data_IF_109526815342
#
_entry.id   IF_109526815342
#
_cell.length_a   1.000
_cell.length_b   1.000
_cell.length_c   1.000
_cell.angle_alpha   90.00
_cell.angle_beta   90.00
_cell.angle_gamma   90.00
#
_symmetry.space_group_name_H-M   'P 1'
#
loop_
_entity.id
_entity.type
_entity.pdbx_description
1 polymer ?
#
# COMPACT_ATOMS: atom_id res chain seq x y z
N UNK A 1 5.12 -4.16 0.63
CA UNK A 1 3.64 -3.29 0.83
C UNK A 1 3.71 -2.57 -0.17
N UNK A 2 2.71 -2.43 -1.05
CA UNK A 2 2.56 -1.60 -2.52
C UNK A 2 1.24 -0.97 -2.20
N UNK A 3 1.11 -0.01 -2.65
CA UNK A 3 -0.50 0.94 -2.11
C UNK A 3 -0.59 1.92 -3.68
N UNK A 4 -1.77 1.45 -4.40
CA UNK A 4 -2.07 1.58 -5.28
C UNK A 4 -3.38 2.87 -5.69
N UNK A 5 -2.98 3.84 -6.24
CA UNK A 5 -4.48 4.89 -6.52
C UNK A 5 -5.65 3.69 -7.24
N UNK A 6 -7.03 4.32 -7.00
CA UNK A 6 -7.95 3.39 -7.74
C UNK A 6 -7.73 3.02 -9.80
N UNK A 7 -7.18 3.37 -10.36
CA UNK A 7 -6.71 3.38 -11.90
C UNK A 7 -5.11 2.50 -11.67
N UNK A 8 -4.46 1.97 -10.33
CA UNK A 8 -3.78 0.85 -10.12
C UNK A 8 -2.31 1.59 -10.34
N UNK A 9 -1.88 2.32 -10.50
CA UNK A 9 -1.00 3.34 -10.28
C UNK A 9 -0.43 3.08 -8.95
N UNK A 10 0.63 2.94 -8.80
CA UNK A 10 1.56 2.61 -7.23
C UNK A 10 1.95 4.08 -7.00
N UNK A 11 1.32 4.78 -5.94
CA UNK A 11 1.75 5.63 -5.09
C UNK A 11 2.75 5.27 -3.81
N UNK A 12 3.27 4.06 -3.69
CA UNK A 12 3.64 3.68 -2.37
C UNK A 12 4.35 2.50 -2.54
N UNK A 13 5.48 2.01 -2.35
CA UNK A 13 6.02 0.75 -1.82
C UNK A 13 7.18 1.01 -0.93
N UNK A 14 6.93 -0.84 -0.13
CA UNK A 14 8.00 -0.77 0.89
C UNK A 14 8.28 -2.01 1.27
N UNK A 15 9.35 -2.10 1.52
CA UNK A 15 9.74 -3.89 2.05
C UNK A 15 9.58 -3.56 3.72
N UNK A 16 9.28 -4.33 4.57
CA UNK A 16 9.25 -4.27 6.09
C UNK A 16 8.21 -2.72 6.13
N UNK A 17 7.23 -2.81 5.78
CA UNK A 17 6.50 -2.03 6.18
C UNK A 17 6.07 -2.01 7.73
N UNK A 18 5.86 -0.97 8.51
CA UNK A 18 5.76 -1.24 9.51
C UNK A 18 4.42 -0.23 10.31
N UNK A 19 3.54 0.38 8.92
CA UNK A 19 2.50 1.34 9.32
C UNK A 19 2.60 1.83 9.02
N UNK A 20 3.81 2.97 8.15
CA UNK A 20 4.63 4.26 8.56
C UNK A 20 4.40 5.02 7.28
N UNK A 21 3.60 4.74 6.63
CA UNK A 21 2.94 5.56 5.61
C UNK A 21 1.91 6.29 5.86
N UNK A 22 1.81 7.54 5.63
CA UNK A 22 1.20 8.89 6.20
C UNK A 22 0.11 9.36 5.09
N UNK A 23 0.07 8.64 3.89
CA UNK A 23 -0.71 9.04 2.87
C UNK A 23 -0.28 10.03 1.90
N UNK A 24 1.06 10.15 2.00
CA UNK A 24 1.44 10.75 1.22
C UNK A 24 2.52 10.67 -0.32
N UNK A 25 2.64 10.77 -1.41
CA UNK A 25 3.73 10.41 -2.57
C UNK A 25 4.82 11.53 -2.78
N UNK A 26 5.82 11.01 -2.60
CA UNK A 26 7.05 12.01 -2.90
C UNK A 26 6.67 13.46 -2.22
N UNK A 27 6.22 12.93 -0.28
CA UNK A 27 6.26 14.09 0.39
C UNK A 27 5.05 15.19 0.25
N UNK A 28 4.64 14.57 -0.99
CA UNK A 28 3.14 15.55 -1.19
C UNK A 28 1.75 14.92 -0.68
N UNK A 29 1.12 15.27 -0.16
CA UNK A 29 -0.32 14.80 0.36
C UNK A 29 -1.13 14.31 -0.57
N UNK A 30 -1.55 12.79 -0.85
CA UNK A 30 -2.43 12.63 -1.62
C UNK A 30 -3.96 12.98 -1.26
N UNK A 31 -5.11 12.89 -2.37
CA UNK A 31 -6.51 13.03 -2.56
C UNK A 31 -6.57 12.60 -1.56
N UNK A 32 -7.72 13.25 -0.72
CA UNK A 32 -8.70 12.09 -0.10
C UNK A 32 -9.63 11.30 -1.11
N UNK A 33 -9.50 9.79 -0.26
CA UNK A 33 -10.28 8.87 -0.97
C UNK A 33 -9.82 7.74 -0.72
N UNK A 34 -10.32 6.75 -1.35
CA UNK A 34 -9.77 4.76 -1.45
C UNK A 34 -8.59 4.77 -2.21
N UNK A 35 -7.70 4.11 -1.43
CA UNK A 35 -6.58 3.53 -2.25
C UNK A 35 -6.20 1.66 -2.07
N UNK A 36 -5.64 0.84 -2.57
CA UNK A 36 -5.75 -0.16 -2.17
C UNK A 36 -4.14 -1.06 -2.18
N UNK A 37 -4.05 -1.54 -0.72
CA UNK A 37 -2.04 -2.27 -1.19
C UNK A 37 -2.80 -3.62 -1.16
N UNK A 38 -1.37 -3.73 -1.50
CA UNK A 38 -0.90 -5.27 -1.73
C UNK A 38 -0.04 -5.87 -1.06
N UNK A 39 0.07 -6.42 0.22
CA UNK A 39 0.62 -7.30 1.13
C UNK A 39 1.77 -8.39 0.19
N UNK A 40 2.79 -8.69 0.13
CA UNK A 40 3.48 -10.14 -0.46
C UNK A 40 4.36 -10.43 1.06
N UNK A 41 4.13 -11.40 1.01
CA UNK A 41 4.77 -12.15 2.36
C UNK A 41 5.90 -13.13 2.13
N UNK A 42 6.96 -12.50 1.99
CA UNK A 42 8.50 -13.29 1.35
C UNK A 42 8.73 -13.97 2.28
N UNK A 43 8.05 -15.22 2.68
CA UNK A 43 8.41 -16.54 3.07
C UNK A 43 8.66 -17.97 2.34
N UNK A 44 10.09 -18.13 1.94
CA UNK A 44 10.59 -18.96 1.40
C UNK A 44 10.37 -20.36 1.43
N UNK A 45 9.60 -20.58 2.35
CA UNK A 45 9.40 -22.06 3.00
C UNK A 45 7.70 -22.61 2.86
N UNK A 46 7.07 -21.03 2.39
CA UNK A 46 5.40 -21.48 2.19
C UNK A 46 4.86 -20.31 0.69
N UNK A 47 4.64 -20.82 0.25
CA UNK A 47 3.83 -19.76 -0.94
C UNK A 47 2.22 -19.66 -0.46
N UNK A 48 2.37 -18.23 -0.11
CA UNK A 48 1.24 -17.52 0.61
C UNK A 48 0.91 -17.03 -0.43
N UNK A 49 -0.83 -16.52 -0.59
CA UNK A 49 -1.17 -16.13 -1.47
C UNK A 49 -0.86 -14.41 -1.04
N UNK A 50 -1.32 -13.65 -1.58
CA UNK A 50 -1.48 -12.48 -1.63
C UNK A 50 -2.37 -12.03 -0.73
N UNK A 51 -1.80 -10.77 0.64
CA UNK A 51 -2.97 -9.94 1.22
C UNK A 51 -3.08 -8.63 0.74
N UNK A 52 -4.24 -8.88 0.20
CA UNK A 52 -5.23 -7.42 0.20
C UNK A 52 -6.13 -6.52 0.08
N UNK A 53 -6.16 -5.22 0.40
CA UNK A 53 -7.26 -4.35 1.10
C UNK A 53 -7.45 -2.92 0.61
N UNK A 54 -8.10 -2.33 1.08
CA UNK A 54 -8.53 -1.03 1.01
C UNK A 54 -7.27 -0.02 2.09
N UNK A 55 -7.27 1.31 1.86
CA UNK A 55 -6.58 2.13 2.73
C UNK A 55 -7.72 3.45 2.18
N UNK A 56 -8.53 4.09 3.21
CA UNK A 56 -8.82 5.42 3.40
C UNK A 56 -8.52 6.50 3.80
N UNK A 57 -7.81 7.46 3.09
CA UNK A 57 -7.03 8.52 3.33
C UNK A 57 -8.47 9.32 3.64
N UNK A 58 -8.60 10.16 5.08
CA UNK A 58 -9.38 11.24 5.74
C UNK A 58 -8.81 12.26 5.80
N UNK A 59 -9.39 13.32 5.75
CA UNK A 59 -9.05 14.64 6.12
C UNK A 59 -10.57 15.48 7.02
#
# INVERSE_FOLDING_TARGET
>A
MTVVDRSGHEVFSKIGYKNDWDGTRNGQPLPTGVYYYVLELNEPRVALERVNGDVSIMR
#
